data_IF_754810025113
#
_entry.id   IF_754810025113
#
_cell.length_a   1.000
_cell.length_b   1.000
_cell.length_c   1.000
_cell.angle_alpha   90.00
_cell.angle_beta   90.00
_cell.angle_gamma   90.00
#
_symmetry.space_group_name_H-M   'P 1'
#
loop_
_entity.id
_entity.type
_entity.pdbx_description
1 polymer ?
#
# COMPACT_ATOMS: atom_id res chain seq x y z
N UNK A 1 -13.97 -7.06 -2.11
CA UNK A 1 -13.39 -5.86 -1.70
C UNK A 1 -13.41 -4.51 -0.52
N UNK A 2 -13.37 -4.30 0.31
CA UNK A 2 -14.08 -3.05 1.50
C UNK A 2 -13.61 -2.07 0.45
N UNK A 3 -14.14 -1.08 1.29
CA UNK A 3 -14.11 0.42 0.54
C UNK A 3 -13.03 1.05 0.30
N UNK A 4 -12.08 1.03 1.01
CA UNK A 4 -10.96 1.68 1.60
C UNK A 4 -9.69 1.55 0.33
N UNK A 5 -9.94 -0.05 0.43
CA UNK A 5 -9.02 -0.72 -0.85
C UNK A 5 -9.78 -0.09 -2.61
N UNK A 6 -10.67 -0.05 -2.58
CA UNK A 6 -11.31 0.53 -3.34
C UNK A 6 -10.85 1.57 -4.07
N UNK A 7 -10.80 2.63 -2.77
CA UNK A 7 -10.43 3.95 -3.01
C UNK A 7 -9.00 4.26 -3.02
N UNK A 8 -8.36 3.42 -2.53
CA UNK A 8 -6.74 3.52 -2.76
C UNK A 8 -6.64 3.12 -4.32
N UNK A 9 -7.21 2.08 -4.91
CA UNK A 9 -6.80 1.41 -6.24
C UNK A 9 -7.41 2.78 -7.35
N UNK A 10 -8.59 3.48 -6.81
CA UNK A 10 -8.63 4.63 -7.82
C UNK A 10 -7.86 5.60 -7.81
N UNK A 11 -7.54 6.11 -6.44
CA UNK A 11 -6.41 7.05 -6.31
C UNK A 11 -5.05 6.62 -7.06
N UNK A 12 -4.74 5.44 -6.64
CA UNK A 12 -3.54 5.25 -7.99
C UNK A 12 -3.80 5.20 -9.14
N UNK A 13 -4.75 5.08 -9.50
CA UNK A 13 -5.19 4.41 -11.28
C UNK A 13 -5.25 6.37 -11.94
N UNK A 14 -5.58 7.46 -11.13
CA UNK A 14 -5.68 8.33 -11.14
C UNK A 14 -4.32 9.20 -11.08
N UNK A 15 -3.29 8.96 -9.79
CA UNK A 15 -2.17 9.45 -10.29
C UNK A 15 -1.44 8.67 -10.88
N UNK A 16 -1.41 7.40 -11.48
CA UNK A 16 -0.80 6.71 -13.06
C UNK A 16 -0.92 7.44 -13.79
N UNK A 17 -1.99 7.50 -14.68
CA UNK A 17 -2.66 8.04 -15.48
C UNK A 17 -1.99 9.71 -15.52
N UNK A 18 -1.79 10.49 -14.18
CA UNK A 18 -1.01 12.12 -14.34
C UNK A 18 0.63 11.54 -14.33
N UNK A 19 1.38 10.35 -14.03
CA UNK A 19 2.63 10.47 -14.05
C UNK A 19 2.86 9.43 -15.28
N UNK A 20 1.91 8.85 -16.58
CA UNK A 20 2.24 8.34 -17.54
C UNK A 20 2.19 9.78 -18.41
N UNK A 21 0.90 10.80 -17.95
CA UNK A 21 0.88 11.92 -18.93
C UNK A 21 2.35 13.16 -18.75
N UNK A 22 2.84 13.43 -17.28
CA UNK A 22 3.24 14.22 -17.34
C UNK A 22 5.08 13.74 -17.65
N UNK A 23 5.30 12.40 -17.61
CA UNK A 23 6.33 11.93 -18.16
C UNK A 23 6.81 11.76 -19.79
N UNK A 24 5.72 11.52 -20.44
CA UNK A 24 5.20 11.63 -21.64
C UNK A 24 5.66 13.03 -22.40
N UNK A 25 5.01 14.52 -21.35
CA UNK A 25 5.82 15.74 -21.45
C UNK A 25 6.49 16.59 -21.29
N UNK A 26 7.31 15.36 -20.28
CA UNK A 26 8.57 15.62 -20.00
C UNK A 26 9.71 15.25 -20.84
N UNK A 27 9.85 14.43 -21.61
CA UNK A 27 9.95 13.53 -22.68
C UNK A 27 10.08 14.39 -23.94
N UNK A 28 8.83 14.66 -24.33
CA UNK A 28 8.68 15.77 -25.62
C UNK A 28 9.31 17.26 -25.33
N UNK A 29 9.21 18.03 -24.24
CA UNK A 29 9.66 19.28 -24.17
C UNK A 29 10.88 19.17 -24.47
N UNK A 30 11.92 18.08 -23.49
CA UNK A 30 13.25 18.21 -23.35
C UNK A 30 13.60 18.36 -25.26
N UNK A 31 13.15 17.18 -26.20
CA UNK A 31 13.46 16.93 -27.47
C UNK A 31 13.20 17.92 -27.89
N UNK A 32 11.51 18.96 -28.15
CA UNK A 32 11.33 19.78 -28.85
C UNK A 32 12.04 21.01 -28.47
N UNK A 33 12.66 21.28 -27.10
CA UNK A 33 13.34 22.41 -26.72
C UNK A 33 15.24 22.48 -27.57
N UNK A 34 15.39 20.94 -27.36
CA UNK A 34 16.62 20.78 -28.27
C UNK A 34 16.89 20.93 -29.65
N UNK A 35 15.58 20.59 -30.13
CA UNK A 35 15.64 20.29 -32.00
C UNK A 35 15.15 21.92 -32.14
N UNK A 36 14.34 22.90 -31.63
CA UNK A 36 14.06 24.48 -31.91
C UNK A 36 15.11 24.87 -31.43
N UNK A 37 15.99 24.88 -30.49
CA UNK A 37 17.50 25.40 -30.04
C UNK A 37 18.27 25.53 -31.54
N UNK A 38 18.41 24.32 -31.77
CA UNK A 38 19.46 23.39 -32.61
C UNK A 38 19.47 24.13 -34.12
N UNK A 39 17.77 24.35 -34.32
CA UNK A 39 17.18 24.92 -35.79
C UNK A 39 17.77 26.58 -35.48
N UNK A 40 17.48 27.20 -34.17
CA UNK A 40 17.70 28.86 -34.31
C UNK A 40 19.17 28.76 -34.17
N UNK A 41 19.75 27.66 -33.65
CA UNK A 41 21.70 27.98 -33.85
C UNK A 41 21.85 28.18 -35.05
N UNK A 42 21.41 27.14 -35.94
CA UNK A 42 21.57 27.01 -37.21
C UNK A 42 21.29 28.47 -38.30
N UNK A 43 19.63 28.55 -38.16
CA UNK A 43 19.17 29.99 -38.45
C UNK A 43 19.88 31.16 -38.23
N UNK A 44 21.05 30.82 -37.63
CA UNK A 44 22.29 32.43 -37.35
C UNK A 44 23.64 32.37 -37.68
N UNK A 45 23.99 30.81 -38.13
CA UNK A 45 24.73 30.74 -38.95
C UNK A 45 25.27 30.63 -40.63
N UNK A 46 25.76 31.63 -40.99
CA UNK A 46 26.07 31.25 -42.74
C UNK A 46 26.21 30.19 -43.21
N UNK A 47 26.20 28.97 -42.69
CA UNK A 47 26.35 27.74 -42.97
C UNK A 47 24.60 27.16 -43.47
N UNK A 48 25.06 27.41 -44.98
CA UNK A 48 24.29 26.61 -45.93
C UNK A 48 23.92 24.89 -45.41
N UNK A 49 23.13 24.33 -45.67
CA UNK A 49 21.82 23.56 -46.05
C UNK A 49 22.46 21.88 -45.21
N UNK A 50 21.97 21.82 -43.60
CA UNK A 50 22.22 20.39 -43.58
C UNK A 50 21.24 19.50 -44.07
N UNK A 51 21.64 18.93 -44.74
CA UNK A 51 20.46 17.78 -44.66
C UNK A 51 19.86 17.23 -43.37
N UNK A 52 18.43 16.90 -43.76
CA UNK A 52 17.53 16.14 -42.62
C UNK A 52 18.54 14.87 -42.50
N UNK A 53 18.78 15.38 -40.80
CA UNK A 53 19.38 14.45 -40.30
C UNK A 53 18.40 12.73 -40.14
N UNK A 54 19.22 12.28 -40.70
CA UNK A 54 18.27 10.15 -40.64
C UNK A 54 17.58 10.17 -39.44
N UNK A 55 16.74 9.50 -40.41
CA UNK A 55 15.76 9.36 -39.07
C UNK A 55 16.39 7.97 -37.90
N UNK A 56 16.93 9.62 -36.96
CA UNK A 56 17.13 8.59 -35.20
C UNK A 56 16.33 7.94 -34.84
N UNK A 57 15.99 6.17 -34.24
CA UNK A 57 15.28 5.63 -33.30
C UNK A 57 14.99 6.86 -32.26
N UNK A 58 13.64 6.87 -31.72
CA UNK A 58 13.47 7.65 -30.39
C UNK A 58 14.14 7.90 -29.07
N UNK A 59 14.14 6.77 -28.50
CA UNK A 59 15.49 6.23 -27.58
C UNK A 59 16.26 7.32 -28.18
N UNK A 60 16.81 6.85 -28.60
CA UNK A 60 18.38 7.72 -28.89
C UNK A 60 18.25 9.19 -29.37
N UNK A 61 16.91 9.99 -29.55
CA UNK A 61 16.38 11.52 -29.69
C UNK A 61 16.23 11.57 -28.68
N UNK A 62 15.78 11.13 -27.54
CA UNK A 62 15.61 11.36 -26.13
C UNK A 62 17.31 11.58 -25.66
N UNK A 63 17.63 10.59 -25.31
CA UNK A 63 19.25 10.49 -25.24
C UNK A 63 19.83 11.76 -25.43
N UNK A 64 20.12 11.86 -26.35
CA UNK A 64 21.04 13.01 -27.68
C UNK A 64 20.54 13.98 -27.25
N UNK A 65 19.48 14.26 -26.74
CA UNK A 65 18.49 15.69 -26.43
C UNK A 65 18.80 16.30 -24.84
N UNK A 66 19.12 14.92 -23.89
CA UNK A 66 19.26 15.21 -22.22
C UNK A 66 21.23 15.29 -22.29
N UNK A 67 21.89 14.80 -23.37
CA UNK A 67 23.09 14.66 -23.29
C UNK A 67 23.35 16.33 -24.01
N UNK A 68 22.51 17.07 -24.46
CA UNK A 68 23.11 18.18 -24.90
C UNK A 68 22.46 19.33 -24.00
N UNK A 69 21.72 18.75 -23.64
CA UNK A 69 21.00 20.17 -22.08
C UNK A 69 21.91 19.90 -21.17
N UNK A 70 23.12 18.87 -20.91
CA UNK A 70 23.43 18.77 -19.94
C UNK A 70 25.15 19.04 -20.31
N UNK A 71 25.71 19.53 -21.33
CA UNK A 71 26.55 19.96 -22.09
C UNK A 71 26.52 21.43 -22.38
N UNK A 72 24.96 21.56 -21.99
CA UNK A 72 25.01 23.49 -22.33
C UNK A 72 24.98 23.84 -21.17
N UNK A 73 25.14 23.07 -19.93
CA UNK A 73 24.79 23.20 -18.37
C UNK A 73 23.62 23.74 -17.71
N UNK A 74 22.31 23.20 -18.50
CA UNK A 74 21.25 23.65 -18.34
C UNK A 74 20.21 22.43 -17.23
N UNK A 75 21.03 21.32 -17.03
CA UNK A 75 21.05 19.78 -16.16
C UNK A 75 22.06 19.53 -15.66
N UNK A 76 22.26 19.05 -14.71
CA UNK A 76 23.16 18.37 -13.67
C UNK A 76 23.61 16.88 -14.81
N UNK A 77 24.15 16.17 -14.52
CA UNK A 77 24.03 14.76 -14.62
C UNK A 77 23.27 13.98 -13.97
N UNK A 78 23.08 14.56 -12.71
CA UNK A 78 22.09 13.66 -11.39
C UNK A 78 20.69 14.37 -11.67
N UNK A 79 20.40 15.52 -12.03
CA UNK A 79 18.99 15.42 -12.64
C UNK A 79 18.43 15.00 -13.74
N UNK A 80 19.60 15.17 -15.03
CA UNK A 80 19.18 14.16 -15.99
C UNK A 80 18.80 12.57 -15.71
N UNK A 81 19.63 11.66 -14.74
CA UNK A 81 19.77 10.54 -14.42
C UNK A 81 18.11 10.15 -13.75
N UNK A 82 17.59 11.63 -12.96
CA UNK A 82 16.58 11.37 -12.25
C UNK A 82 14.87 11.51 -13.05
N UNK A 83 15.35 12.75 -14.19
CA UNK A 83 14.26 12.06 -15.11
C UNK A 83 14.30 11.60 -16.00
N UNK A 84 15.36 10.97 -16.52
CA UNK A 84 15.11 9.51 -17.32
C UNK A 84 14.27 8.58 -16.25
N UNK A 85 14.96 8.27 -15.06
CA UNK A 85 14.12 7.55 -14.26
C UNK A 85 12.66 7.38 -14.50
N UNK A 86 12.17 8.86 -13.99
CA UNK A 86 11.20 9.18 -13.97
C UNK A 86 10.17 9.04 -15.60
N UNK A 87 10.81 9.15 -16.30
CA UNK A 87 10.25 8.89 -17.74
C UNK A 87 9.84 7.49 -18.07
N UNK A 88 10.99 6.41 -17.37
CA UNK A 88 11.04 4.72 -17.75
C UNK A 88 10.35 4.25 -16.55
N UNK A 89 9.34 5.25 -15.58
CA UNK A 89 8.50 4.38 -14.47
C UNK A 89 7.41 4.84 -15.36
N UNK A 90 6.91 5.78 -16.55
CA UNK A 90 6.11 5.27 -17.32
C UNK A 90 5.29 4.10 -17.80
N UNK A 91 6.63 3.18 -18.43
CA UNK A 91 6.84 2.03 -19.16
C UNK A 91 6.84 1.11 -17.87
N UNK A 92 7.28 1.31 -16.83
CA UNK A 92 7.11 0.06 -15.94
C UNK A 92 5.35 0.08 -15.68
N UNK A 93 4.64 1.27 -15.02
CA UNK A 93 3.48 1.32 -14.72
C UNK A 93 2.50 0.50 -15.96
N UNK A 94 2.98 1.11 -17.30
CA UNK A 94 2.31 0.07 -18.16
C UNK A 94 2.25 -1.40 -18.13
N UNK A 95 3.46 -1.46 -17.87
CA UNK A 95 4.23 -3.00 -18.30
C UNK A 95 3.46 -4.35 -16.53
N UNK A 96 3.72 -3.53 -15.48
CA UNK A 96 3.26 -4.02 -14.33
C UNK A 96 2.05 -3.75 -13.66
N UNK A 97 1.21 -3.13 -14.57
CA UNK A 97 -0.11 -2.81 -13.68
C UNK A 97 -0.87 -3.44 -12.59
N UNK A 98 -0.76 -4.57 -12.50
CA UNK A 98 -0.97 -6.11 -11.95
C UNK A 98 -0.35 -6.14 -10.48
N UNK A 99 1.09 -5.62 -10.68
CA UNK A 99 2.08 -5.68 -9.51
C UNK A 99 2.09 -4.54 -8.67
N UNK A 100 1.99 -3.13 -9.68
CA UNK A 100 1.84 -2.11 -8.53
C UNK A 100 0.31 -1.77 -7.67
N UNK A 101 -0.87 -2.38 -8.14
CA UNK A 101 -2.02 -2.87 -7.62
C UNK A 101 -2.07 -4.09 -6.65
N UNK A 102 -1.72 -4.67 -6.48
CA UNK A 102 -1.63 -6.33 -6.01
C UNK A 102 -1.97 -6.40 -4.75
N UNK A 103 -0.69 -5.59 -3.60
CA UNK A 103 -0.81 -5.31 -2.78
C UNK A 103 -2.00 -4.73 -2.01
N UNK A 104 -2.70 -4.07 -2.64
CA UNK A 104 -4.08 -3.52 -2.14
C UNK A 104 -5.61 -4.76 -2.19
N UNK A 105 -5.02 -6.15 -3.05
CA UNK A 105 -5.60 -7.14 -3.28
C UNK A 105 -6.69 -8.04 -1.70
N UNK A 106 -7.53 -8.29 -1.12
CA UNK A 106 -8.19 -8.38 -0.67
C UNK A 106 -7.43 -9.77 0.13
N UNK A 107 -7.48 -10.44 -1.04
CA UNK A 107 -6.94 -12.21 -0.76
C UNK A 107 -5.29 -12.26 -0.39
N UNK A 108 -5.22 -13.16 0.81
CA UNK A 108 -3.96 -13.27 1.60
C UNK A 108 -3.35 -14.00 0.61
N UNK A 109 -3.50 -14.72 -0.10
CA UNK A 109 -2.55 -15.87 -0.76
C UNK A 109 -1.76 -14.96 -2.53
N UNK A 110 -2.22 -13.99 -2.50
CA UNK A 110 -2.08 -12.93 -3.88
C UNK A 110 -1.02 -11.79 -3.05
N UNK A 111 -1.19 -11.47 -1.70
CA UNK A 111 -0.23 -10.69 -0.76
C UNK A 111 0.64 -11.12 -0.37
N UNK A 112 0.45 -12.50 -0.25
CA UNK A 112 1.86 -13.59 0.44
C UNK A 112 2.61 -13.79 -0.69
N UNK A 113 2.14 -14.08 -1.66
CA UNK A 113 2.72 -14.68 -3.02
C UNK A 113 3.66 -13.23 -3.40
N UNK A 114 3.12 -12.00 -3.38
CA UNK A 114 3.73 -10.66 -3.74
C UNK A 114 4.91 -10.64 -2.66
N UNK A 115 5.40 -11.23 -1.62
CA UNK A 115 6.22 -11.12 -0.60
C UNK A 115 7.52 -11.85 -1.11
N UNK A 116 7.33 -13.07 -1.93
CA UNK A 116 8.40 -13.86 -2.37
C UNK A 116 8.83 -13.54 -3.73
N UNK A 117 8.23 -12.31 -4.69
CA UNK A 117 8.68 -11.93 -5.70
C UNK A 117 9.85 -11.16 -6.02
N UNK A 118 11.18 -11.13 -6.36
CA UNK A 118 12.41 -10.38 -5.85
C UNK A 118 12.46 -9.38 -7.00
N UNK A 119 11.74 -9.07 -7.90
CA UNK A 119 12.17 -8.05 -8.73
C UNK A 119 10.04 -7.70 -9.00
N UNK A 120 9.65 -7.16 -7.78
CA UNK A 120 8.52 -6.85 -8.28
C UNK A 120 8.41 -5.39 -7.95
N UNK A 121 7.54 -4.40 -8.87
CA UNK A 121 7.31 -3.08 -9.52
C UNK A 121 6.27 -2.56 -8.24
N UNK A 122 7.07 -1.64 -7.05
CA UNK A 122 5.81 -1.60 -6.44
C UNK A 122 5.51 -0.20 -6.77
N UNK A 123 4.23 0.78 -6.25
CA UNK A 123 3.86 1.70 -6.20
C UNK A 123 4.63 2.80 -5.95
N UNK A 124 5.25 3.97 -6.42
CA UNK A 124 5.77 5.10 -5.84
C UNK A 124 4.66 6.21 -5.79
N UNK A 125 4.66 6.74 -4.54
CA UNK A 125 3.66 7.73 -4.00
C UNK A 125 4.17 9.36 -4.65
N UNK A 126 5.59 9.06 -4.71
CA UNK A 126 6.50 10.57 -4.76
C UNK A 126 6.44 10.87 -6.61
N UNK A 127 6.36 9.73 -7.46
CA UNK A 127 6.76 9.85 -8.82
C UNK A 127 5.92 10.83 -9.09
N UNK A 128 4.91 11.12 -8.76
CA UNK A 128 3.82 12.42 -9.51
C UNK A 128 4.63 13.97 -9.16
N UNK A 129 5.34 14.01 -7.74
CA UNK A 129 5.35 14.78 -7.34
C UNK A 129 6.85 15.40 -7.93
N UNK A 130 7.61 14.03 -7.55
CA UNK A 130 8.83 14.40 -7.96
C UNK A 130 8.82 14.45 -10.01
N UNK A 131 7.71 14.24 -10.66
CA UNK A 131 7.86 14.67 -11.93
C UNK A 131 7.35 16.31 -12.16
N UNK A 132 6.68 16.26 -11.21
CA UNK A 132 6.16 17.87 -11.38
C UNK A 132 7.33 19.02 -10.96
N UNK A 133 8.28 18.52 -9.81
CA UNK A 133 9.32 19.21 -9.61
C UNK A 133 10.81 19.36 -10.80
N UNK A 134 10.69 18.30 -11.63
CA UNK A 134 11.69 17.91 -12.59
C UNK A 134 11.32 19.04 -13.80
N UNK A 135 9.91 18.85 -14.42
CA UNK A 135 9.12 19.80 -15.16
C UNK A 135 9.84 21.40 -14.62
N UNK A 136 9.18 21.71 -13.87
CA UNK A 136 9.90 23.10 -13.26
C UNK A 136 10.74 23.67 -13.20
N UNK A 137 11.84 22.91 -13.15
CA UNK A 137 13.60 22.89 -12.71
C UNK A 137 13.73 23.17 -14.23
N UNK A 138 13.13 22.42 -15.09
CA UNK A 138 13.40 22.54 -16.32
C UNK A 138 12.93 23.62 -17.13
N UNK A 139 11.49 24.09 -16.77
CA UNK A 139 11.41 25.07 -17.49
C UNK A 139 12.34 26.66 -16.99
N UNK A 140 12.57 26.32 -15.48
CA UNK A 140 13.06 27.63 -14.94
C UNK A 140 14.41 27.84 -15.61
N UNK A 141 15.14 26.14 -15.61
CA UNK A 141 16.63 26.64 -16.57
C UNK A 141 16.24 26.79 -18.12
N UNK A 142 15.74 26.89 -18.49
CA UNK A 142 15.49 26.88 -19.86
C UNK A 142 15.39 28.86 -20.00
N UNK A 143 14.51 29.48 -19.48
CA UNK A 143 14.43 30.69 -19.47
C UNK A 143 15.67 31.24 -19.33
N UNK A 144 16.78 30.73 -17.69
CA UNK A 144 17.49 31.02 -17.47
C UNK A 144 19.13 31.23 -18.45
N UNK A 145 18.60 30.46 -19.49
CA UNK A 145 19.88 29.86 -20.25
C UNK A 145 18.98 30.85 -21.75
N UNK A 146 18.11 31.24 -21.83
CA UNK A 146 17.84 32.21 -22.63
C UNK A 146 17.39 31.09 -23.76
N UNK A 147 16.70 29.60 -23.82
CA UNK A 147 16.44 28.86 -24.68
C UNK A 147 15.09 29.54 -25.26
N UNK A 148 15.05 29.04 -27.06
CA UNK A 148 13.81 29.52 -27.46
C UNK A 148 12.52 29.28 -26.78
N UNK A 149 11.69 29.79 -26.67
CA UNK A 149 10.73 29.08 -26.08
C UNK A 149 9.16 28.06 -27.24
N UNK A 150 9.03 27.52 -26.97
CA UNK A 150 8.17 26.63 -27.92
C UNK A 150 5.96 26.62 -26.92
N UNK A 151 5.77 27.22 -28.30
CA UNK A 151 4.06 27.62 -27.60
C UNK A 151 3.91 25.97 -28.35
N UNK A 152 3.24 25.68 -27.50
CA UNK A 152 2.20 24.39 -27.70
C UNK A 152 0.75 24.38 -27.38
N UNK A 153 -0.25 24.04 -28.11
CA UNK A 153 -1.27 23.35 -27.75
C UNK A 153 -1.67 22.32 -27.06
N UNK A 154 -0.33 21.75 -26.80
CA UNK A 154 -0.86 20.43 -26.04
C UNK A 154 -1.52 20.55 -24.44
N UNK A 155 -0.80 21.24 -23.66
CA UNK A 155 -0.82 21.99 -22.03
C UNK A 155 -2.45 22.40 -22.23
N UNK A 156 -2.77 23.16 -23.44
CA UNK A 156 -4.48 23.42 -22.98
C UNK A 156 -5.20 22.48 -22.96
N UNK A 157 -4.96 21.44 -24.29
CA UNK A 157 -6.32 20.02 -24.11
C UNK A 157 -6.26 19.76 -22.68
N UNK A 158 -5.47 19.64 -22.29
CA UNK A 158 -4.87 18.28 -21.20
C UNK A 158 -5.15 19.49 -19.43
N UNK A 159 -5.14 20.66 -19.62
CA UNK A 159 -5.39 21.61 -18.62
C UNK A 159 -6.59 21.35 -18.15
N UNK A 160 -7.76 21.18 -18.24
CA UNK A 160 -9.29 20.74 -17.57
C UNK A 160 -8.87 19.34 -17.25
N UNK A 161 -8.80 18.36 -18.03
CA UNK A 161 -8.65 17.02 -17.48
C UNK A 161 -7.73 16.97 -16.27
N UNK A 162 -6.56 17.37 -16.30
CA UNK A 162 -5.51 17.80 -14.95
C UNK A 162 -6.23 18.33 -14.01
N UNK A 163 -7.03 19.46 -14.19
CA UNK A 163 -7.75 20.05 -13.16
C UNK A 163 -8.86 18.89 -12.33
N UNK A 164 -9.59 18.43 -13.16
CA UNK A 164 -10.42 17.48 -12.75
C UNK A 164 -9.74 16.31 -12.00
N UNK A 165 -8.56 15.63 -12.52
CA UNK A 165 -8.08 14.47 -12.03
C UNK A 165 -7.63 14.88 -10.53
N UNK A 166 -6.60 16.14 -10.52
CA UNK A 166 -6.61 16.69 -9.10
C UNK A 166 -7.70 16.66 -7.91
N UNK A 167 -8.47 17.45 -8.22
CA UNK A 167 -9.87 17.55 -7.59
C UNK A 167 -9.51 16.39 -7.04
N UNK A 168 -10.70 15.11 -7.90
CA UNK A 168 -10.82 14.04 -7.67
C UNK A 168 -9.77 13.04 -6.92
N UNK A 169 -8.43 12.97 -7.27
CA UNK A 169 -7.56 12.75 -6.22
C UNK A 169 -7.74 13.44 -4.68
N UNK A 170 -7.72 14.49 -4.36
CA UNK A 170 -8.33 15.55 -3.40
C UNK A 170 -9.44 14.97 -2.57
N UNK A 171 -10.04 14.68 -3.18
CA UNK A 171 -11.63 13.94 -2.81
C UNK A 171 -10.87 12.67 -2.16
N UNK A 172 -10.65 11.55 -3.03
CA UNK A 172 -10.17 10.39 -2.79
C UNK A 172 -9.32 10.31 -1.41
N UNK A 173 -8.14 11.00 -1.33
CA UNK A 173 -7.51 11.42 -0.27
C UNK A 173 -8.11 11.79 1.08
N UNK A 174 -9.12 12.46 0.99
CA UNK A 174 -9.46 12.86 2.18
C UNK A 174 -11.01 11.67 2.59
N UNK A 175 -11.26 10.54 1.44
CA UNK A 175 -12.12 9.64 1.89
C UNK A 175 -10.93 8.08 2.24
N UNK A 176 -10.08 8.47 2.05
CA UNK A 176 -9.26 7.39 2.49
C UNK A 176 -8.34 7.58 3.81
N UNK A 177 -7.88 9.04 4.20
CA UNK A 177 -8.15 9.47 5.45
C UNK A 177 -8.98 9.12 6.09
N UNK A 178 -10.00 9.23 6.20
CA UNK A 178 -11.45 8.77 7.16
C UNK A 178 -11.64 7.45 7.07
N UNK A 179 -12.35 6.70 5.99
CA UNK A 179 -11.67 5.65 6.30
C UNK A 179 -10.61 4.79 7.12
N UNK A 180 -9.43 5.14 6.73
CA UNK A 180 -8.05 4.85 7.68
C UNK A 180 -8.10 4.91 8.72
N UNK A 181 -8.67 6.01 9.64
CA UNK A 181 -9.34 6.00 11.07
C UNK A 181 -9.92 5.17 11.63
N UNK A 182 -11.29 4.97 10.72
CA UNK A 182 -12.30 4.25 11.27
C UNK A 182 -11.65 2.78 11.47
N UNK A 183 -10.97 2.46 10.45
CA UNK A 183 -10.00 1.11 10.72
C UNK A 183 -9.19 1.05 11.55
N UNK A 184 -8.35 1.71 11.88
CA UNK A 184 -7.72 1.95 12.96
C UNK A 184 -8.51 1.57 14.38
N UNK A 185 -9.55 2.85 14.42
CA UNK A 185 -10.38 2.93 15.66
C UNK A 185 -11.07 1.22 16.29
N UNK A 186 -11.91 0.91 14.08
CA UNK A 186 -12.32 -0.76 14.66
C UNK A 186 -11.14 -1.55 14.70
N UNK A 187 -9.90 -1.37 14.84
CA UNK A 187 -9.06 -2.48 14.89
C UNK A 187 -7.92 -2.06 16.57
N UNK A 188 -8.38 -1.31 17.15
CA UNK A 188 -8.23 -0.71 18.52
C UNK A 188 -9.69 -1.11 18.91
N UNK A 189 -10.64 -1.37 19.18
CA UNK A 189 -11.66 -1.96 19.20
C UNK A 189 -11.70 -3.51 19.49
N UNK A 190 -11.36 -3.80 18.46
CA UNK A 190 -11.24 -5.27 18.29
C UNK A 190 -10.15 -5.58 19.41
N UNK A 191 -8.69 -5.22 19.26
CA UNK A 191 -8.08 -5.53 20.06
C UNK A 191 -7.87 -5.17 21.35
N UNK A 192 -8.66 -4.13 21.99
CA UNK A 192 -9.48 -3.80 23.15
C UNK A 192 -10.18 -5.04 23.77
N UNK A 193 -10.77 -5.52 22.56
CA UNK A 193 -11.85 -6.92 23.16
C UNK A 193 -10.85 -7.84 23.04
N UNK A 194 -9.74 -8.37 22.53
CA UNK A 194 -8.84 -9.53 22.72
C UNK A 194 -7.97 -8.76 23.65
N UNK A 195 -7.64 -8.11 24.44
CA UNK A 195 -6.91 -8.35 25.55
C UNK A 195 -7.49 -8.67 27.01
N UNK A 196 -6.45 -9.09 27.63
CA UNK A 196 -6.12 -10.02 28.72
C UNK A 196 -5.01 -9.00 29.60
N UNK A 197 -4.55 -8.16 28.80
CA UNK A 197 -3.92 -7.35 30.61
C UNK A 197 -5.04 -6.83 31.27
N UNK A 198 -3.92 -7.02 32.31
CA UNK A 198 -4.67 -6.91 33.95
C UNK A 198 -5.48 -7.71 34.45
N UNK A 199 -5.43 -9.07 34.02
CA UNK A 199 -6.53 -10.25 34.05
C UNK A 199 -5.60 -11.01 34.33
N UNK A 200 -6.44 -12.13 35.72
CA UNK A 200 -5.69 -12.55 35.96
C UNK A 200 -5.64 -14.52 35.33
N UNK A 201 -5.90 -13.73 34.13
CA UNK A 201 -5.23 -14.94 33.03
C UNK A 201 -4.42 -14.91 32.06
N UNK A 202 -3.50 -15.45 33.11
CA UNK A 202 -1.94 -15.54 32.98
C UNK A 202 -0.96 -16.44 33.05
N UNK A 203 -0.08 -16.62 32.46
CA UNK A 203 0.45 -17.91 32.96
C UNK A 203 0.22 -19.13 32.93
N UNK A 204 -0.07 -19.57 33.82
CA UNK A 204 -0.58 -21.40 33.90
C UNK A 204 -2.34 -21.28 33.96
N UNK A 205 -2.83 -19.83 34.14
CA UNK A 205 -4.28 -19.44 33.80
C UNK A 205 -4.84 -19.28 32.14
N UNK A 206 -3.38 -18.91 31.46
CA UNK A 206 -3.31 -18.75 30.30
C UNK A 206 -4.85 -19.32 29.42
N UNK A 207 -5.56 -19.04 28.66
CA UNK A 207 -6.88 -19.47 28.39
C UNK A 207 -6.33 -20.43 27.33
N UNK A 208 -4.59 -19.88 26.61
CA UNK A 208 -4.72 -21.46 25.68
C UNK A 208 -3.88 -21.96 26.02
N UNK A 209 -2.99 -22.23 27.73
CA UNK A 209 -2.67 -23.51 28.44
C UNK A 209 -3.10 -24.77 27.94
N UNK A 210 -2.57 -25.95 27.40
CA UNK A 210 -2.58 -26.72 27.07
C UNK A 210 -3.36 -27.75 28.10
N UNK A 211 -3.57 -27.74 29.50
CA UNK A 211 -4.21 -28.13 30.73
C UNK A 211 -5.35 -28.06 30.67
N UNK A 212 -5.52 -26.79 29.84
CA UNK A 212 -7.72 -26.19 29.69
C UNK A 212 -8.15 -27.35 29.31
N UNK A 213 -7.15 -27.93 28.12
CA UNK A 213 -8.31 -29.13 27.29
C UNK A 213 -7.50 -30.82 27.38
N UNK A 214 -8.50 -31.54 27.03
CA UNK A 214 -8.72 -33.35 26.89
C UNK A 214 -7.34 -32.82 25.69
N UNK A 215 -6.70 -34.75 25.18
CA UNK A 215 -6.64 -34.77 24.29
C UNK A 215 -7.61 -34.70 23.26
N UNK A 216 -8.60 -34.74 23.03
CA UNK A 216 -9.38 -34.83 22.05
C UNK A 216 -10.03 -33.33 21.55
N UNK A 217 -9.28 -32.43 22.21
CA UNK A 217 -9.90 -30.83 22.11
C UNK A 217 -10.79 -30.39 22.50
N UNK A 218 -11.50 -31.06 23.30
CA UNK A 218 -12.34 -30.78 24.70
C UNK A 218 -11.59 -30.09 26.09
N UNK A 219 -12.90 -28.86 26.17
CA UNK A 219 -12.21 -28.00 27.54
C UNK A 219 -12.45 -29.13 28.75
N UNK A 220 -11.20 -28.86 29.73
CA UNK A 220 -11.62 -29.50 31.22
C UNK A 220 -12.19 -28.63 31.78
N UNK A 221 -12.55 -29.15 33.19
CA UNK A 221 -13.30 -28.54 33.85
C UNK A 221 -12.81 -27.06 34.21
N UNK A 222 -11.60 -26.81 34.16
CA UNK A 222 -10.59 -25.93 34.52
C UNK A 222 -10.58 -24.61 33.19
N UNK A 223 -10.57 -25.46 32.47
CA UNK A 223 -10.74 -24.55 30.54
C UNK A 223 -12.03 -24.14 30.57
N UNK A 224 -13.15 -24.77 31.46
CA UNK A 224 -14.69 -24.38 31.23
C UNK A 224 -14.70 -22.69 31.83
N UNK A 225 -14.47 -22.89 33.08
CA UNK A 225 -14.34 -21.79 34.08
C UNK A 225 -13.69 -20.81 32.91
N UNK A 226 -12.13 -20.95 33.30
CA UNK A 226 -11.72 -19.73 31.76
C UNK A 226 -12.41 -19.44 30.92
N UNK A 227 -12.87 -20.18 30.12
CA UNK A 227 -14.24 -20.08 29.15
C UNK A 227 -15.07 -18.75 29.56
N UNK A 228 -15.39 -19.14 30.80
CA UNK A 228 -16.83 -18.40 31.65
C UNK A 228 -16.26 -17.27 32.15
N UNK A 229 -15.01 -17.26 32.57
CA UNK A 229 -14.63 -15.76 32.91
C UNK A 229 -14.46 -15.00 31.97
N UNK A 230 -13.90 -15.47 30.93
CA UNK A 230 -13.82 -14.62 29.35
C UNK A 230 -14.81 -13.68 29.39
N UNK A 231 -15.81 -14.46 29.14
CA UNK A 231 -17.73 -14.04 29.42
C UNK A 231 -17.90 -13.09 30.50
N UNK A 232 -17.53 -13.57 31.75
CA UNK A 232 -17.31 -12.36 32.83
C UNK A 232 -16.87 -11.06 32.97
N UNK A 233 -15.74 -10.81 31.84
CA UNK A 233 -14.87 -9.78 31.44
C UNK A 233 -15.87 -9.39 29.81
N UNK A 234 -16.97 -9.52 29.96
CA UNK A 234 -17.51 -9.21 28.65
C UNK A 234 -17.32 -9.44 27.30
N UNK A 235 -16.33 -10.37 27.23
CA UNK A 235 -15.38 -11.04 26.18
C UNK A 235 -17.08 -11.33 25.28
N UNK A 236 -17.14 -11.34 23.90
CA UNK A 236 -18.17 -11.71 23.14
C UNK A 236 -17.59 -13.26 22.74
N UNK A 237 -18.47 -14.03 22.48
CA UNK A 237 -18.13 -15.43 21.90
C UNK A 237 -17.28 -15.58 20.64
N UNK A 238 -17.29 -14.17 19.82
CA UNK A 238 -16.17 -14.56 18.91
C UNK A 238 -14.35 -14.29 19.38
N UNK A 239 -14.52 -13.30 20.19
CA UNK A 239 -13.57 -13.21 21.45
C UNK A 239 -13.12 -14.17 22.36
N UNK A 240 -13.90 -14.90 22.61
CA UNK A 240 -13.46 -16.36 23.47
C UNK A 240 -13.06 -17.14 22.20
N UNK A 241 -13.79 -17.33 21.05
CA UNK A 241 -13.16 -18.45 20.14
C UNK A 241 -12.13 -18.25 19.76
N UNK A 242 -11.68 -16.92 19.68
CA UNK A 242 -10.16 -16.52 19.28
C UNK A 242 -9.18 -16.80 19.99
N UNK A 243 -9.75 -16.28 21.35
CA UNK A 243 -8.60 -15.98 22.70
C UNK A 243 -8.18 -17.71 23.06
N UNK A 244 -9.01 -18.28 23.14
CA UNK A 244 -8.89 -19.70 23.28
C UNK A 244 -8.28 -20.86 22.21
N UNK A 245 -8.42 -20.34 21.03
CA UNK A 245 -8.79 -20.67 20.14
C UNK A 245 -9.28 -22.32 19.53
N UNK A 246 -10.60 -22.38 19.55
CA UNK A 246 -11.29 -23.09 19.31
C UNK A 246 -12.90 -22.51 18.77
N UNK A 247 -14.02 -23.27 18.43
CA UNK A 247 -14.91 -23.16 16.83
C UNK A 247 -15.68 -21.87 17.90
N UNK A 248 -16.25 -21.24 17.07
CA UNK A 248 -17.39 -20.12 17.28
C UNK A 248 -18.52 -20.67 17.64
N UNK A 249 -19.15 -22.04 17.52
CA UNK A 249 -19.94 -22.84 17.60
C UNK A 249 -19.68 -23.19 18.93
N UNK A 250 -18.77 -23.53 19.04
CA UNK A 250 -18.51 -24.24 20.77
C UNK A 250 -18.51 -22.93 21.95
N UNK A 251 -17.76 -21.99 21.60
CA UNK A 251 -17.79 -20.74 22.11
C UNK A 251 -19.76 -20.29 21.94
N UNK A 252 -20.41 -20.12 21.19
CA UNK A 252 -21.61 -20.03 21.80
C UNK A 252 -22.69 -20.94 22.57
N UNK A 253 -22.33 -22.20 22.13
CA UNK A 253 -22.50 -23.10 22.86
C UNK A 253 -22.57 -23.28 24.51
N UNK A 254 -21.40 -22.41 24.94
CA UNK A 254 -20.45 -22.38 26.41
C UNK A 254 -21.12 -20.96 26.64
N UNK A 255 -21.22 -19.93 26.14
CA UNK A 255 -22.21 -19.01 26.03
C UNK A 255 -23.42 -18.58 26.56
N UNK A 256 -24.72 -19.95 26.09
CA UNK A 256 -25.53 -19.86 26.32
C UNK A 256 -25.76 -20.84 27.56
N UNK A 257 -24.99 -21.51 28.10
CA UNK A 257 -24.44 -22.33 29.57
C UNK A 257 -24.34 -21.20 30.66
N UNK A 258 -23.37 -20.56 29.97
CA UNK A 258 -22.99 -19.44 31.19
C UNK A 258 -24.13 -18.31 31.47
N UNK A 259 -24.94 -18.31 30.38
CA UNK A 259 -26.06 -17.35 30.47
C UNK A 259 -27.04 -18.21 31.44
N UNK A 260 -27.47 -19.50 31.25
CA UNK A 260 -28.21 -20.69 32.04
C UNK A 260 -27.60 -20.41 33.35
N UNK A 261 -26.13 -20.52 33.85
CA UNK A 261 -25.98 -20.14 35.11
C UNK A 261 -25.60 -19.12 35.76
N UNK A 262 -26.29 -18.22 35.40
CA UNK A 262 -26.49 -16.86 36.25
C UNK A 262 -26.36 -15.25 35.30
N UNK A 263 -25.14 -16.00 33.81
CA UNK A 263 -24.47 -15.09 33.63
C UNK A 263 -23.33 -14.20 34.70
N UNK A 264 -23.45 -12.78 34.35
CA UNK A 264 -22.39 -11.75 35.25
C UNK A 264 -22.18 -12.07 36.84
N UNK A 265 -23.82 -12.79 37.05
CA UNK A 265 -24.15 -12.99 38.78
C UNK A 265 -23.79 -14.60 38.65
N UNK A 266 -22.94 -15.51 38.11
CA UNK A 266 -22.90 -16.88 38.28
C UNK A 266 -21.76 -17.11 39.55
N UNK A 267 -21.94 -18.02 40.21
CA UNK A 267 -21.20 -18.24 41.46
C UNK A 267 -19.52 -18.92 40.31
N UNK A 268 -18.81 -17.86 40.80
CA UNK A 268 -17.61 -18.16 39.79
C UNK A 268 -16.61 -19.33 41.26
N UNK A 269 -15.90 -20.06 40.32
CA UNK A 269 -15.49 -21.60 40.74
C UNK A 269 -13.61 -20.34 41.25
N UNK A 270 -13.12 -20.84 42.19
CA UNK A 270 -11.70 -20.33 42.38
C UNK A 270 -10.95 -21.45 41.23
N UNK A 271 -9.77 -20.82 40.49
CA UNK A 271 -9.39 -21.93 39.52
C UNK A 271 -7.88 -23.18 40.04
N UNK A 272 -7.66 -22.80 41.59
CA UNK A 272 -6.72 -23.15 42.20
C UNK A 272 -7.36 -24.63 42.76
N UNK A 273 -8.76 -24.61 43.04
CA UNK A 273 -9.23 -25.55 43.80
C UNK A 273 -10.01 -26.57 42.54
N UNK A 274 -9.77 -26.39 41.22
CA UNK A 274 -10.18 -27.09 40.43
C UNK A 274 -9.17 -28.11 40.07
N UNK A 275 -9.30 -29.38 39.97
CA UNK A 275 -8.41 -30.77 39.99
C UNK A 275 -8.30 -30.56 38.81
N UNK A 276 -6.57 -30.85 38.28
CA UNK A 276 -6.23 -31.29 37.68
C UNK A 276 -6.74 -32.62 36.75
N UNK A 277 -7.28 -32.60 35.43
CA UNK A 277 -7.34 -33.94 34.54
C UNK A 277 -5.68 -34.27 33.90
N UNK A 278 -5.96 -35.28 35.07
CA UNK A 278 -4.54 -36.43 34.87
C UNK A 278 -4.43 -36.80 33.30
N UNK A 279 -3.54 -35.76 32.64
CA UNK A 279 -2.92 -36.75 30.68
C UNK A 279 -2.78 -37.81 31.18
N UNK A 280 -3.62 -39.26 30.76
CA UNK A 280 -3.27 -40.41 30.64
C UNK A 280 -1.94 -40.10 28.83
N UNK A 281 -1.10 -39.84 28.82
CA UNK A 281 0.13 -39.86 27.69
C UNK A 281 -0.26 -41.49 26.75
N UNK A 282 -0.41 -41.17 25.83
CA UNK A 282 -0.77 -43.27 25.21
C UNK A 282 0.98 -42.91 24.47
N UNK A 283 1.63 -43.88 24.71
CA UNK A 283 3.14 -44.02 24.20
C UNK A 283 2.88 -44.15 22.78
N UNK A 284 2.08 -44.05 21.99
CA UNK A 284 1.40 -43.83 20.88
C UNK A 284 2.19 -42.19 20.71
N UNK A 285 1.51 -41.31 21.16
CA UNK A 285 1.73 -39.57 21.28
C UNK A 285 3.22 -39.14 21.94
N UNK A 286 4.19 -40.25 21.70
CA UNK A 286 5.64 -39.88 22.38
C UNK A 286 7.03 -40.39 20.83
N UNK A 287 6.09 -40.54 20.06
CA UNK A 287 6.95 -40.93 18.90
C UNK A 287 6.68 -39.89 17.63
#
# INVERSE_FOLDING_TARGET
MPELERCMIRHRALEMILVIYHAEELKRSVVETVDTQKRWKLSRSDDEATEPAPEVPERKRVQRAFDWLVKEGVLTADERREMVKLIGRRNSIAHHLDQVTADLNPDSWVRDHLAFMPDRQQYDYEALDRLKAMRRLLEQRKIAKHYVGVISMRGLFFEATERVLRDDLKRLDRRIRKLVHKRIDAIAAVNSELSLEGSELVGIFDPRWPDNRHHSGCLTPRGVEICYRLFDMGKSAMAVAHIMEFSLVAARAREKQWRELGGNNRVVKNLQDIPLVRKRLRYEDMR
#
